data_IF_424210983032
#
_entry.id   IF_424210983032
#
_cell.length_a   1.000
_cell.length_b   1.000
_cell.length_c   1.000
_cell.angle_alpha   90.00
_cell.angle_beta   90.00
_cell.angle_gamma   90.00
#
_symmetry.space_group_name_H-M   'P 1'
#
loop_
_entity.id
_entity.type
_entity.pdbx_description
1 polymer ?
#
# COMPACT_ATOMS: atom_id res chain seq x y z
N UNK A 1 12.65 16.70 -8.29
CA UNK A 1 11.71 18.50 -7.19
C UNK A 1 12.05 19.46 -7.96
N UNK A 2 11.06 20.58 -8.46
CA UNK A 2 11.04 21.75 -8.24
C UNK A 2 11.38 22.24 -6.80
N UNK A 3 12.17 22.61 -6.66
CA UNK A 3 13.03 24.31 -5.33
C UNK A 3 11.75 24.47 -5.37
N UNK A 4 10.78 24.85 -4.11
CA UNK A 4 9.75 25.28 -4.00
C UNK A 4 10.65 26.55 -3.87
N UNK A 5 10.09 28.39 -4.18
CA UNK A 5 10.64 29.29 -4.10
C UNK A 5 10.94 30.37 -2.52
N UNK A 6 11.97 30.29 -2.55
CA UNK A 6 12.50 31.03 -1.33
C UNK A 6 12.30 32.35 -1.10
N UNK A 7 11.62 33.16 -0.50
CA UNK A 7 11.06 33.96 0.46
C UNK A 7 11.88 34.49 0.90
N UNK A 8 12.23 35.73 1.31
CA UNK A 8 12.70 36.36 2.25
C UNK A 8 11.95 36.35 3.18
N UNK A 9 12.42 36.41 4.51
CA UNK A 9 11.29 37.03 5.19
C UNK A 9 11.71 37.29 6.76
N UNK A 10 10.57 37.98 7.18
CA UNK A 10 11.73 38.53 8.89
C UNK A 10 10.53 37.68 9.93
N UNK A 11 11.31 37.02 10.68
CA UNK A 11 11.22 36.48 12.09
C UNK A 11 10.97 37.13 13.01
N UNK A 12 10.30 37.35 13.44
CA UNK A 12 10.00 38.19 14.56
C UNK A 12 10.06 37.24 15.89
N UNK A 13 10.84 37.24 16.70
CA UNK A 13 10.94 35.93 18.14
C UNK A 13 11.57 37.15 18.87
N UNK A 14 10.98 36.90 20.40
CA UNK A 14 11.56 37.70 21.76
C UNK A 14 11.59 39.16 21.72
N UNK A 15 10.97 39.72 21.04
CA UNK A 15 11.23 41.18 20.32
C UNK A 15 12.90 40.96 19.62
N UNK A 16 13.42 39.85 19.29
CA UNK A 16 13.89 39.73 18.26
C UNK A 16 14.26 39.96 16.81
N UNK A 17 14.16 40.94 15.27
CA UNK A 17 14.02 40.24 14.60
C UNK A 17 15.16 39.76 13.71
N UNK A 18 14.88 38.87 12.48
CA UNK A 18 16.11 37.98 11.98
C UNK A 18 15.68 38.02 10.72
N UNK A 19 16.07 38.38 9.28
CA UNK A 19 16.07 37.89 8.36
C UNK A 19 16.63 36.66 7.59
N UNK A 20 15.56 35.78 7.14
CA UNK A 20 15.53 34.56 6.43
C UNK A 20 15.23 34.24 5.20
N UNK A 21 15.72 33.10 4.59
CA UNK A 21 14.99 32.90 3.52
C UNK A 21 14.47 31.33 4.04
N UNK A 22 13.15 31.41 3.56
CA UNK A 22 12.14 30.31 3.66
C UNK A 22 11.33 29.91 2.53
N UNK A 23 11.44 27.99 2.24
CA UNK A 23 10.73 28.13 1.07
C UNK A 23 9.22 27.97 1.72
N UNK A 24 8.00 28.56 0.37
CA UNK A 24 6.54 28.61 0.56
C UNK A 24 6.23 27.75 -0.44
N UNK A 25 5.07 27.13 -0.08
CA UNK A 25 4.05 26.56 -1.05
C UNK A 25 3.32 27.43 -2.13
N UNK A 26 3.91 26.40 -3.24
CA UNK A 26 2.86 27.54 -4.71
C UNK A 26 1.97 26.99 -4.84
N UNK A 27 1.19 28.08 -5.26
CA UNK A 27 -0.10 28.46 -6.14
C UNK A 27 -0.04 27.87 -7.55
N UNK A 28 -0.86 26.87 -7.95
CA UNK A 28 -0.31 26.70 -9.35
C UNK A 28 -1.72 26.40 -9.91
N UNK A 29 -2.70 27.37 -10.48
CA UNK A 29 -3.50 27.59 -11.18
C UNK A 29 -3.54 26.61 -12.84
N UNK A 30 -4.05 25.92 -12.74
CA UNK A 30 -4.03 24.58 -13.44
C UNK A 30 -5.81 24.65 -14.08
N UNK A 31 -5.46 25.63 -15.74
CA UNK A 31 -7.15 25.68 -16.43
C UNK A 31 -6.90 24.27 -16.96
N UNK A 32 -8.58 24.35 -17.08
CA UNK A 32 -9.20 22.45 -17.36
C UNK A 32 -9.63 22.50 -18.61
N UNK A 33 -9.12 22.52 -20.08
CA UNK A 33 -10.41 22.19 -20.85
C UNK A 33 -10.45 20.50 -21.46
N UNK A 34 -11.44 20.33 -21.30
CA UNK A 34 -12.39 19.23 -21.80
C UNK A 34 -12.95 19.12 -22.83
N UNK A 35 -12.78 18.16 -23.78
CA UNK A 35 -13.38 18.07 -25.37
C UNK A 35 -13.71 19.41 -26.04
N UNK A 36 -12.48 20.65 -25.59
CA UNK A 36 -12.13 21.29 -26.79
C UNK A 36 -13.38 22.42 -25.89
N UNK A 37 -13.78 22.20 -24.69
CA UNK A 37 -14.45 23.27 -23.60
C UNK A 37 -13.49 23.68 -22.13
N UNK A 38 -13.37 24.88 -21.82
CA UNK A 38 -12.99 25.18 -20.41
C UNK A 38 -14.11 24.40 -19.35
N UNK A 39 -13.76 23.53 -18.77
CA UNK A 39 -13.94 23.69 -17.67
C UNK A 39 -14.42 24.11 -16.17
N UNK A 40 -13.11 24.28 -15.77
CA UNK A 40 -12.91 24.72 -14.88
C UNK A 40 -11.58 25.08 -14.45
N UNK A 41 -11.01 25.62 -13.15
CA UNK A 41 -9.36 26.48 -12.84
C UNK A 41 -9.58 25.02 -11.30
N UNK A 42 -8.44 24.40 -11.68
CA UNK A 42 -7.93 23.75 -10.30
C UNK A 42 -6.28 24.28 -9.76
N UNK A 43 -6.89 25.19 -8.40
CA UNK A 43 -5.74 25.42 -7.46
C UNK A 43 -5.15 24.34 -7.13
N UNK A 44 -3.66 23.56 -7.62
CA UNK A 44 -3.53 22.72 -6.60
C UNK A 44 -1.61 22.56 -6.43
N UNK A 45 -0.84 21.76 -6.25
CA UNK A 45 0.49 21.73 -6.09
C UNK A 45 0.76 21.27 -7.47
N UNK A 46 1.86 21.85 -7.98
CA UNK A 46 2.48 21.36 -9.45
C UNK A 46 3.28 20.31 -9.77
N UNK A 47 3.04 18.87 -9.18
CA UNK A 47 3.33 17.61 -9.44
C UNK A 47 2.31 16.77 -9.62
N UNK A 48 2.96 15.54 -10.12
CA UNK A 48 2.09 14.56 -10.67
C UNK A 48 0.91 14.95 -11.32
N UNK A 49 0.07 15.89 -12.30
CA UNK A 49 -0.66 16.78 -12.40
C UNK A 49 -1.93 15.82 -13.11
N UNK A 50 -0.82 14.60 -13.83
CA UNK A 50 -1.91 13.39 -14.43
C UNK A 50 -2.59 13.03 -13.49
N UNK A 51 -1.83 11.90 -12.11
CA UNK A 51 -3.23 11.88 -11.15
C UNK A 51 -3.86 12.87 -10.75
N UNK A 52 -3.23 13.76 -10.62
CA UNK A 52 -4.34 14.64 -9.89
C UNK A 52 -5.69 14.89 -11.05
N UNK A 53 -5.83 14.83 -12.25
CA UNK A 53 -6.38 14.97 -13.61
C UNK A 53 -7.29 13.96 -13.33
N UNK A 54 -6.83 12.36 -13.86
CA UNK A 54 -7.42 11.39 -13.76
C UNK A 54 -8.71 11.22 -12.40
N UNK A 55 -8.17 11.48 -10.72
CA UNK A 55 -8.48 11.57 -10.22
C UNK A 55 -10.01 12.21 -10.22
N UNK A 56 -9.79 13.52 -10.37
CA UNK A 56 -10.58 14.42 -9.84
C UNK A 56 -11.70 13.76 -11.07
N UNK A 57 -11.84 13.82 -12.33
CA UNK A 57 -12.85 13.15 -13.32
C UNK A 57 -13.14 11.73 -13.01
N UNK A 58 -12.74 10.70 -11.69
CA UNK A 58 -13.20 9.62 -11.44
C UNK A 58 -14.14 10.10 -10.67
N UNK A 59 -13.48 10.81 -9.43
CA UNK A 59 -14.59 11.08 -7.76
C UNK A 59 -15.53 12.64 -8.84
N UNK A 60 -15.12 13.45 -10.28
CA UNK A 60 -16.51 13.65 -10.67
C UNK A 60 -17.60 12.74 -10.99
N UNK A 61 -17.18 11.53 -11.52
CA UNK A 61 -18.21 10.78 -12.25
C UNK A 61 -18.54 10.90 -13.71
N UNK A 62 -17.32 11.19 -14.27
CA UNK A 62 -17.20 12.18 -15.67
C UNK A 62 -16.64 10.13 -16.63
N UNK A 63 -15.30 10.14 -15.47
CA UNK A 63 -15.27 8.40 -16.30
C UNK A 63 -15.09 7.99 -15.07
N UNK A 64 -15.14 5.84 -15.58
CA UNK A 64 -15.43 5.06 -14.72
C UNK A 64 -13.84 4.28 -14.49
N UNK A 65 -13.26 4.54 -15.75
CA UNK A 65 -11.68 3.95 -16.01
C UNK A 65 -10.61 4.81 -16.26
N UNK A 66 -9.52 4.47 -17.04
CA UNK A 66 -8.83 5.20 -18.07
C UNK A 66 -9.04 4.80 -18.90
N UNK A 67 -9.83 3.68 -19.59
CA UNK A 67 -10.08 3.84 -20.53
C UNK A 67 -10.96 4.59 -21.29
N UNK A 68 -11.86 5.67 -20.59
CA UNK A 68 -12.65 6.74 -21.29
C UNK A 68 -12.13 7.93 -21.42
N UNK A 69 -10.55 8.18 -21.34
CA UNK A 69 -10.02 9.13 -21.75
C UNK A 69 -8.75 8.90 -22.56
N UNK A 70 -9.07 9.19 -24.29
CA UNK A 70 -8.67 9.51 -25.20
C UNK A 70 -7.49 9.90 -25.25
N UNK A 71 -7.12 11.12 -24.50
CA UNK A 71 -6.18 11.88 -24.10
C UNK A 71 -5.98 12.77 -23.00
N UNK A 72 -4.67 12.83 -22.60
CA UNK A 72 -4.48 13.75 -21.24
C UNK A 72 -3.55 14.41 -21.74
N UNK A 73 -3.26 15.52 -21.88
CA UNK A 73 -2.12 16.62 -22.11
C UNK A 73 -2.04 17.39 -20.80
N UNK A 74 -0.96 17.57 -20.35
CA UNK A 74 -0.59 19.20 -19.40
C UNK A 74 0.67 19.69 -20.17
N UNK A 75 0.04 20.95 -20.35
CA UNK A 75 1.16 22.04 -20.32
C UNK A 75 1.78 22.93 -19.23
N UNK A 76 2.57 22.68 -18.67
CA UNK A 76 3.02 23.36 -17.73
C UNK A 76 3.74 24.63 -17.38
N UNK A 77 4.05 24.88 -18.64
CA UNK A 77 4.51 26.71 -18.99
C UNK A 77 3.43 27.29 -18.33
N UNK A 78 1.71 27.27 -18.99
CA UNK A 78 0.63 27.54 -19.89
C UNK A 78 0.02 27.60 -18.34
N UNK A 79 -0.51 26.31 -17.59
CA UNK A 79 -0.76 25.86 -16.36
C UNK A 79 -2.23 25.74 -16.89
N UNK A 80 -2.06 24.65 -18.23
CA UNK A 80 -3.32 24.14 -19.13
C UNK A 80 -3.05 22.93 -19.03
N UNK A 81 -4.15 22.54 -18.94
CA UNK A 81 -4.37 20.82 -18.95
C UNK A 81 -5.89 21.15 -20.48
N UNK A 82 -5.27 19.85 -20.98
CA UNK A 82 -5.98 19.70 -21.95
C UNK A 82 -6.83 17.98 -22.28
N UNK A 83 -8.20 17.66 -21.83
CA UNK A 83 -8.55 16.02 -21.55
C UNK A 83 -9.31 15.90 -22.93
N UNK A 84 -8.95 14.81 -23.42
CA UNK A 84 -10.72 14.17 -24.22
C UNK A 84 -11.04 13.08 -23.62
N UNK A 85 -12.15 12.95 -23.57
CA UNK A 85 -13.09 11.93 -22.99
C UNK A 85 -13.70 11.49 -23.97
N UNK A 86 -14.43 10.13 -23.56
CA UNK A 86 -15.18 9.31 -24.84
C UNK A 86 -16.31 9.49 -24.76
N UNK A 87 -16.85 10.28 -23.65
CA UNK A 87 -18.22 10.10 -23.22
C UNK A 87 -18.19 12.32 -23.55
N UNK A 88 -19.63 12.27 -23.35
CA UNK A 88 -20.14 13.63 -23.37
C UNK A 88 -19.97 14.10 -22.15
N UNK A 89 -19.19 15.58 -21.54
CA UNK A 89 -19.73 16.20 -20.62
C UNK A 89 -21.40 16.67 -20.00
N UNK A 90 -21.71 16.35 -19.10
CA UNK A 90 -23.06 17.07 -18.37
C UNK A 90 -23.41 18.66 -18.67
N UNK A 91 -24.04 19.20 -19.53
CA UNK A 91 -25.01 20.03 -19.94
C UNK A 91 -24.52 21.33 -18.94
N UNK A 92 -24.76 20.95 -17.80
CA UNK A 92 -25.10 21.68 -16.34
C UNK A 92 -23.95 21.22 -15.51
N UNK A 93 -22.27 21.70 -15.83
CA UNK A 93 -22.25 21.53 -14.42
C UNK A 93 -22.48 22.47 -12.59
N UNK A 94 -23.37 21.79 -12.24
CA UNK A 94 -23.64 23.44 -10.85
C UNK A 94 -22.52 23.08 -9.57
N UNK A 95 -21.80 24.36 -9.97
CA UNK A 95 -20.66 24.66 -8.83
C UNK A 95 -21.55 25.06 -7.33
N UNK A 96 -21.07 23.98 -6.60
CA UNK A 96 -21.43 24.26 -5.57
C UNK A 96 -20.01 25.13 -4.72
N UNK A 97 -20.17 26.19 -4.07
CA UNK A 97 -19.14 26.86 -3.36
C UNK A 97 -19.32 26.34 -2.14
N UNK A 98 -18.02 25.92 -1.63
CA UNK A 98 -17.33 25.70 -0.52
C UNK A 98 -16.91 26.22 0.20
N UNK A 99 -17.05 26.39 1.59
CA UNK A 99 -16.54 26.95 2.47
C UNK A 99 -14.88 27.10 2.72
N UNK A 100 -14.03 26.58 1.63
CA UNK A 100 -12.72 27.09 1.71
C UNK A 100 -12.07 26.28 0.69
N UNK A 101 -11.31 27.22 -0.35
CA UNK A 101 -10.23 27.10 -1.80
C UNK A 101 -10.97 26.49 -2.83
N UNK A 102 -12.43 27.24 -3.42
CA UNK A 102 -12.63 26.22 -4.54
C UNK A 102 -14.07 26.34 -4.84
N UNK A 103 -14.28 26.85 -6.04
CA UNK A 103 -16.00 25.93 -6.87
C UNK A 103 -15.28 24.84 -6.57
N UNK A 104 -16.24 24.18 -5.81
CA UNK A 104 -16.72 22.65 -5.59
C UNK A 104 -17.90 22.53 -7.00
N UNK A 105 -17.91 21.47 -7.46
CA UNK A 105 -18.49 21.30 -7.85
C UNK A 105 -19.61 20.19 -7.05
N UNK A 106 -20.84 20.36 -7.38
CA UNK A 106 -21.70 19.58 -6.73
C UNK A 106 -21.76 17.73 -6.50
N UNK A 107 -21.75 17.25 -5.76
CA UNK A 107 -21.80 15.57 -5.50
C UNK A 107 -22.94 15.18 -4.66
N UNK A 108 -23.52 14.63 -6.21
CA UNK A 108 -24.64 13.89 -5.74
C UNK A 108 -24.35 12.48 -5.40
N UNK A 109 -23.92 11.73 -4.23
CA UNK A 109 -23.77 10.13 -4.42
C UNK A 109 -25.02 9.39 -4.78
N UNK A 110 -25.36 8.42 -6.09
CA UNK A 110 -25.83 7.33 -6.20
C UNK A 110 -26.54 6.95 -5.18
N UNK A 111 -27.89 6.49 -4.23
CA UNK A 111 -28.29 6.19 -3.12
C UNK A 111 -28.03 5.09 -3.32
N UNK A 112 -27.72 4.10 -4.69
CA UNK A 112 -27.20 2.82 -4.95
C UNK A 112 -25.99 2.63 -4.08
N UNK A 113 -24.89 3.84 -4.66
CA UNK A 113 -23.32 3.45 -3.72
C UNK A 113 -23.86 3.41 -2.15
N UNK A 114 -24.13 4.13 -1.80
CA UNK A 114 -24.91 4.49 -0.21
C UNK A 114 -25.17 3.03 -0.10
N UNK A 115 -26.18 2.71 -0.54
CA UNK A 115 -27.05 0.94 -0.27
C UNK A 115 -25.89 -0.10 0.01
N UNK A 116 -24.81 0.09 -0.83
CA UNK A 116 -24.15 -1.21 -1.46
C UNK A 116 -22.83 -0.97 -0.64
N UNK A 117 -22.56 0.19 -0.04
CA UNK A 117 -21.24 0.04 1.15
C UNK A 117 -21.83 -0.42 2.97
N UNK A 118 -23.09 0.04 2.60
CA UNK A 118 -23.40 -0.03 4.02
C UNK A 118 -23.67 -2.02 4.85
N UNK A 119 -23.94 -2.65 3.52
CA UNK A 119 -24.01 -4.15 3.66
C UNK A 119 -22.57 -4.99 3.82
N UNK A 120 -21.46 -4.55 3.92
CA UNK A 120 -20.57 -5.21 3.88
C UNK A 120 -19.38 -5.35 5.40
N UNK A 121 -19.60 -6.17 5.54
CA UNK A 121 -18.81 -6.28 7.27
C UNK A 121 -17.05 -6.01 7.28
N UNK A 122 -17.08 -4.93 7.65
CA UNK A 122 -15.99 -4.33 7.82
C UNK A 122 -15.29 -4.10 9.35
N UNK A 123 -13.85 -4.85 9.47
CA UNK A 123 -13.65 -4.85 11.08
C UNK A 123 -11.78 -3.73 10.63
N UNK A 124 -11.94 -2.99 11.63
CA UNK A 124 -10.36 -2.21 11.57
C UNK A 124 -9.61 -2.58 13.14
N UNK A 125 -8.11 -2.59 13.55
CA UNK A 125 -7.88 -2.80 14.26
C UNK A 125 -7.51 -0.91 14.76
N UNK A 126 -7.61 -0.31 16.14
CA UNK A 126 -7.54 0.79 16.58
C UNK A 126 -5.55 1.19 15.82
N UNK A 127 -4.80 -0.03 16.45
CA UNK A 127 -3.52 0.13 16.03
C UNK A 127 -3.21 0.31 14.38
N UNK A 128 -4.02 -0.19 13.33
CA UNK A 128 -3.87 0.13 12.03
C UNK A 128 -4.00 1.12 12.18
N UNK A 129 -5.33 1.67 12.39
CA UNK A 129 -4.89 2.95 12.03
C UNK A 129 -4.49 3.93 12.76
N UNK A 130 -3.86 4.09 13.93
CA UNK A 130 -2.38 4.66 14.50
C UNK A 130 -1.23 4.24 13.71
N UNK A 131 -1.04 3.63 13.29
CA UNK A 131 0.38 2.81 12.46
C UNK A 131 0.33 3.59 11.11
N UNK A 132 -1.08 3.56 10.32
CA UNK A 132 -0.68 4.33 8.95
C UNK A 132 -1.17 6.11 9.16
N UNK A 133 -1.36 6.51 10.13
CA UNK A 133 -1.50 8.11 10.68
C UNK A 133 -0.10 8.48 11.01
N UNK A 134 0.78 7.63 11.45
CA UNK A 134 2.21 7.89 12.54
C UNK A 134 3.17 7.59 10.84
N UNK A 135 3.14 6.91 10.10
CA UNK A 135 3.36 6.97 8.71
C UNK A 135 2.94 7.82 8.17
N UNK A 136 1.94 8.64 7.01
CA UNK A 136 1.41 9.57 7.24
C UNK A 136 2.37 10.78 7.57
N UNK A 137 2.15 11.17 8.81
CA UNK A 137 3.47 12.00 9.58
C UNK A 137 4.97 12.10 9.38
N UNK A 138 5.25 10.68 8.48
CA UNK A 138 6.64 10.63 8.40
C UNK A 138 6.79 10.96 7.20
N UNK A 139 6.01 10.77 6.42
CA UNK A 139 6.44 10.83 4.96
C UNK A 139 5.46 12.50 4.38
N UNK A 140 5.26 13.07 5.39
CA UNK A 140 5.12 14.78 5.12
C UNK A 140 6.21 15.82 4.85
N UNK A 141 6.93 15.30 3.78
CA UNK A 141 8.33 16.41 3.94
C UNK A 141 7.88 17.48 3.47
N UNK A 142 7.18 18.23 2.35
CA UNK A 142 6.82 19.63 2.63
C UNK A 142 5.75 20.01 3.52
N UNK A 143 5.14 19.65 4.24
CA UNK A 143 4.44 19.90 5.03
C UNK A 143 5.49 20.45 6.91
N UNK A 144 6.60 19.47 6.39
CA UNK A 144 7.63 19.64 7.95
C UNK A 144 8.25 20.94 7.25
N UNK A 145 8.60 21.24 6.11
CA UNK A 145 9.80 22.54 5.13
C UNK A 145 8.99 23.87 5.63
N UNK A 146 7.81 23.95 4.89
CA UNK A 146 7.11 25.08 5.06
C UNK A 146 5.68 25.48 5.57
N UNK A 147 4.76 24.47 6.08
CA UNK A 147 3.84 24.56 6.33
C UNK A 147 2.77 24.68 5.26
N UNK A 148 0.98 24.29 5.04
CA UNK A 148 0.30 25.33 4.46
C UNK A 148 -0.40 24.21 3.13
N UNK A 149 0.60 22.79 3.05
CA UNK A 149 -0.19 21.86 2.79
C UNK A 149 -1.06 20.99 3.42
N UNK A 150 -1.67 19.97 2.40
CA UNK A 150 -2.50 18.76 2.90
C UNK A 150 -1.99 17.80 2.59
N UNK A 151 -1.95 16.59 3.41
CA UNK A 151 -1.45 15.11 3.49
C UNK A 151 -2.82 14.23 3.50
N UNK A 152 -2.77 13.28 2.32
CA UNK A 152 -3.69 11.93 2.92
C UNK A 152 -3.11 10.49 2.31
N UNK A 153 -3.20 9.57 2.82
CA UNK A 153 -2.83 8.38 2.41
C UNK A 153 -3.67 7.05 2.69
N UNK A 154 -3.52 6.51 1.81
CA UNK A 154 -4.89 4.90 2.03
C UNK A 154 -3.38 3.78 2.33
N UNK A 155 -4.38 3.55 2.88
CA UNK A 155 -3.42 2.05 3.55
C UNK A 155 -4.77 0.99 3.74
N UNK A 156 -3.67 -0.08 4.05
CA UNK A 156 -4.77 -1.81 4.00
C UNK A 156 -5.16 -1.60 5.38
N UNK A 157 -5.94 -2.88 5.77
CA UNK A 157 -6.69 -3.84 6.70
C UNK A 157 -5.63 -3.33 8.12
N UNK A 158 -4.38 -3.73 8.05
CA UNK A 158 -3.42 -3.41 8.99
C UNK A 158 -2.43 -2.09 9.09
N UNK A 159 -3.21 -1.47 8.47
CA UNK A 159 -2.80 -0.27 8.65
C UNK A 159 -0.99 -0.11 7.15
N UNK A 160 -0.75 -0.99 6.54
CA UNK A 160 0.02 -0.63 5.63
C UNK A 160 -0.09 0.39 4.93
N UNK A 161 0.99 1.30 4.32
CA UNK A 161 1.02 1.89 3.06
C UNK A 161 0.19 1.57 2.10
N UNK A 162 -0.17 1.77 1.34
CA UNK A 162 -0.21 1.46 -0.47
C UNK A 162 -0.23 2.89 -1.12
N UNK A 163 -1.03 4.21 -0.90
CA UNK A 163 -0.89 5.25 -1.67
C UNK A 163 -0.75 6.20 -0.26
N UNK A 164 0.51 7.50 -1.23
CA UNK A 164 0.33 8.83 -0.24
C UNK A 164 0.02 9.69 -1.48
N UNK A 165 -0.59 11.07 -0.85
CA UNK A 165 -0.72 12.26 -2.03
C UNK A 165 -0.61 13.54 -1.00
N UNK A 166 0.27 14.73 -1.85
CA UNK A 166 0.33 15.84 -0.67
C UNK A 166 0.06 17.20 -2.23
N UNK A 167 -0.77 17.89 -1.37
CA UNK A 167 -1.74 18.83 -2.31
C UNK A 167 -2.11 20.33 -1.25
N UNK A 168 -2.12 21.54 -1.65
CA UNK A 168 -2.38 22.90 -1.19
C UNK A 168 -3.96 22.79 -0.85
N UNK A 169 -4.59 21.94 -1.62
CA UNK A 169 -5.79 21.75 -1.35
C UNK A 169 -5.97 20.24 -1.24
N UNK A 170 -6.67 19.75 0.26
CA UNK A 170 -7.34 18.80 1.11
C UNK A 170 -8.00 17.81 -0.06
N UNK A 171 -8.66 18.32 -0.83
CA UNK A 171 -9.98 17.72 -1.87
C UNK A 171 -8.75 17.30 -2.81
N UNK A 172 -7.90 17.96 -3.13
CA UNK A 172 -6.83 17.59 -4.25
C UNK A 172 -5.95 16.15 -3.69
N UNK A 173 -5.99 16.20 -2.83
CA UNK A 173 -4.80 14.95 -1.72
C UNK A 173 -6.06 13.89 -2.25
N UNK A 174 -7.08 14.19 -2.10
CA UNK A 174 -8.02 12.60 -2.84
C UNK A 174 -8.03 12.19 -4.38
N UNK A 175 -8.09 13.21 -5.02
CA UNK A 175 -7.75 13.38 -6.45
C UNK A 175 -6.95 12.55 -7.49
N UNK A 176 -5.68 12.88 -6.43
CA UNK A 176 -4.47 12.35 -6.74
C UNK A 176 -4.56 10.67 -6.03
N UNK A 177 -4.54 10.62 -5.15
CA UNK A 177 -4.96 9.37 -4.47
C UNK A 177 -5.74 8.19 -5.80
N UNK A 178 -6.65 8.66 -5.82
CA UNK A 178 -7.91 8.41 -6.72
C UNK A 178 -7.07 7.91 -8.34
N UNK A 179 -6.65 9.30 -8.95
CA UNK A 179 -5.88 8.69 -9.81
C UNK A 179 -4.37 7.95 -9.59
N UNK A 180 -3.77 7.97 -9.03
CA UNK A 180 -2.46 7.10 -8.72
C UNK A 180 -3.34 5.65 -8.66
N UNK A 181 -4.51 5.52 -8.12
CA UNK A 181 -4.46 3.96 -7.96
C UNK A 181 -5.51 3.48 -9.10
N UNK A 182 -5.84 4.29 -9.80
CA UNK A 182 -6.41 4.15 -11.32
C UNK A 182 -5.29 3.64 -12.55
N UNK A 183 -3.99 4.29 -12.22
CA UNK A 183 -2.56 4.35 -12.82
C UNK A 183 -1.95 2.92 -12.46
N UNK A 184 -2.28 2.75 -11.23
CA UNK A 184 -1.41 1.74 -10.89
C UNK A 184 -2.44 0.44 -10.33
N UNK A 185 -3.74 0.27 -11.07
CA UNK A 185 -4.96 -0.41 -10.65
C UNK A 185 -4.49 -0.87 -9.20
N UNK A 186 -4.58 0.14 -8.68
CA UNK A 186 -4.88 -0.49 -6.69
C UNK A 186 -6.30 -0.48 -6.41
N UNK A 187 -6.74 -1.75 -6.01
CA UNK A 187 -8.25 -1.55 -5.40
C UNK A 187 -8.10 -0.90 -3.59
N UNK A 188 -9.28 -0.02 -3.82
CA UNK A 188 -9.70 0.97 -2.89
C UNK A 188 -10.44 0.74 -2.08
N UNK A 189 -11.28 -0.66 -2.40
CA UNK A 189 -12.52 -1.42 -1.80
C UNK A 189 -11.97 -1.34 -0.53
N UNK A 190 -12.50 -1.08 0.69
CA UNK A 190 -12.66 -1.11 1.72
C UNK A 190 -11.39 -1.03 2.73
N UNK A 191 -10.61 -0.19 2.01
CA UNK A 191 -9.29 0.37 2.35
C UNK A 191 -9.06 1.36 3.58
N UNK A 192 -8.24 1.90 3.93
CA UNK A 192 -8.30 3.10 5.41
C UNK A 192 -7.67 4.14 4.52
N UNK A 193 -8.63 5.48 4.74
CA UNK A 193 -7.96 6.49 4.23
C UNK A 193 -7.60 7.19 5.53
N UNK A 194 -6.29 7.76 5.80
CA UNK A 194 -6.03 8.86 6.91
C UNK A 194 -5.72 9.84 6.16
N UNK A 195 -5.88 11.19 6.35
CA UNK A 195 -5.67 12.59 6.22
C UNK A 195 -5.16 13.56 7.06
N UNK A 196 -4.32 14.58 7.00
CA UNK A 196 -3.96 15.38 7.65
C UNK A 196 -5.31 16.46 7.72
N UNK A 197 -6.00 16.83 6.95
CA UNK A 197 -7.31 17.99 6.84
C UNK A 197 -8.76 17.70 7.27
N UNK A 198 -9.38 18.78 7.80
CA UNK A 198 -10.71 18.10 8.32
C UNK A 198 -11.20 17.40 7.56
N UNK A 199 -12.42 16.70 7.90
CA UNK A 199 -13.02 15.95 7.10
C UNK A 199 -14.55 16.67 7.03
N UNK A 200 -14.74 16.89 5.59
CA UNK A 200 -15.97 17.71 5.17
C UNK A 200 -17.07 16.46 4.00
N UNK A 201 -18.16 16.71 4.03
CA UNK A 201 -19.30 15.87 2.86
C UNK A 201 -18.56 15.49 2.15
N UNK A 202 -17.86 16.78 0.84
CA UNK A 202 -17.27 16.06 0.00
C UNK A 202 -16.18 15.09 -0.09
N UNK A 203 -15.02 15.28 1.15
CA UNK A 203 -14.11 14.30 1.58
C UNK A 203 -14.97 12.87 1.71
N UNK A 204 -15.64 12.83 2.15
CA UNK A 204 -16.40 11.33 2.64
C UNK A 204 -17.09 11.26 1.58
N UNK A 205 -17.86 12.22 0.29
CA UNK A 205 -18.32 11.69 -0.94
C UNK A 205 -17.35 11.06 -1.68
N UNK A 206 -16.16 11.98 -1.88
CA UNK A 206 -15.20 11.26 -2.67
C UNK A 206 -14.32 9.60 -2.01
N UNK A 207 -14.27 9.89 -0.64
CA UNK A 207 -13.97 8.22 -0.10
C UNK A 207 -15.21 7.18 -0.20
N UNK A 208 -16.26 7.64 -0.47
CA UNK A 208 -17.69 6.46 -0.77
C UNK A 208 -17.41 6.18 -2.27
N UNK A 209 -17.15 7.15 -3.13
CA UNK A 209 -17.17 6.35 -4.59
C UNK A 209 -15.99 5.47 -4.84
N UNK A 210 -14.52 6.19 -3.68
CA UNK A 210 -13.28 4.90 -4.03
C UNK A 210 -13.64 3.87 -3.40
N UNK A 211 -15.27 3.30 -2.71
CA UNK A 211 -15.32 2.07 -1.81
C UNK A 211 -14.53 1.87 -0.25
N UNK A 212 -14.30 3.48 -0.16
CA UNK A 212 -13.13 3.46 1.48
C UNK A 212 -14.31 3.11 2.43
N UNK A 213 -12.94 2.09 3.34
CA UNK A 213 -14.41 2.02 4.63
C UNK A 213 -14.24 2.33 5.77
N UNK A 214 -12.85 3.15 6.04
CA UNK A 214 -12.82 4.24 6.82
C UNK A 214 -11.48 5.46 6.64
N UNK A 215 -12.36 6.43 7.36
CA UNK A 215 -11.42 7.26 6.94
C UNK A 215 -11.86 7.88 8.67
N UNK A 216 -10.07 8.46 8.54
CA UNK A 216 -9.36 9.16 10.01
C UNK A 216 -9.06 10.13 9.49
N UNK A 217 -8.10 10.82 10.55
CA UNK A 217 -7.87 12.65 10.42
C UNK A 217 -7.70 12.54 11.87
N UNK A 218 -6.35 14.01 11.34
CA UNK A 218 -6.02 14.55 12.57
C UNK A 218 -6.53 15.36 13.54
N UNK A 219 -7.85 15.74 12.48
CA UNK A 219 -8.94 17.15 12.67
C UNK A 219 -10.38 16.35 13.20
N UNK A 220 -10.99 17.44 13.47
CA UNK A 220 -12.68 17.07 13.25
C UNK A 220 -13.02 16.90 11.70
N UNK A 221 -14.00 15.86 12.19
CA UNK A 221 -15.22 16.01 11.17
C UNK A 221 -15.84 16.83 11.42
N UNK A 222 -16.92 17.85 10.22
CA UNK A 222 -18.13 18.17 10.18
C UNK A 222 -19.24 17.67 10.22
N UNK A 223 -20.44 17.91 11.30
CA UNK A 223 -21.62 17.15 11.24
C UNK A 223 -22.07 16.37 9.79
N UNK A 224 -22.26 16.97 9.08
CA UNK A 224 -22.69 16.41 7.55
C UNK A 224 -21.49 15.23 7.09
N UNK A 225 -20.49 15.57 7.48
CA UNK A 225 -19.65 14.36 7.33
C UNK A 225 -19.71 13.13 8.05
N UNK A 226 -20.35 13.52 9.27
CA UNK A 226 -20.68 12.34 10.08
C UNK A 226 -21.88 11.44 9.91
N UNK A 227 -23.20 12.45 9.54
CA UNK A 227 -24.34 11.83 8.89
C UNK A 227 -23.90 11.10 7.64
N UNK A 228 -22.79 11.64 6.78
CA UNK A 228 -23.00 10.88 5.77
C UNK A 228 -22.48 9.96 6.00
N UNK A 229 -21.03 9.51 6.42
CA UNK A 229 -20.09 8.31 7.34
C UNK A 229 -21.51 7.06 7.81
N UNK A 230 -22.22 7.90 8.32
CA UNK A 230 -23.38 6.71 9.19
C UNK A 230 -24.12 6.09 8.03
N UNK A 231 -24.55 7.47 6.88
CA UNK A 231 -25.35 6.43 5.74
C UNK A 231 -24.88 5.39 4.74
N UNK A 232 -23.43 5.90 4.69
CA UNK A 232 -22.31 5.03 3.80
C UNK A 232 -22.04 4.08 4.52
N UNK A 233 -22.29 3.82 5.75
CA UNK A 233 -21.51 2.64 6.72
C UNK A 233 -19.95 2.77 6.68
N UNK A 234 -19.73 4.11 6.50
CA UNK A 234 -18.07 4.31 6.81
C UNK A 234 -17.55 4.55 8.14
N UNK A 235 -16.58 4.06 8.80
CA UNK A 235 -15.96 4.23 9.99
C UNK A 235 -15.80 5.80 9.73
N UNK A 236 -16.03 6.52 10.61
CA UNK A 236 -15.15 7.37 10.70
C UNK A 236 -14.51 8.19 11.95
N UNK A 237 -12.94 8.57 12.12
CA UNK A 237 -12.30 8.71 13.17
C UNK A 237 -11.45 9.86 13.19
N UNK A 238 -11.42 11.08 14.32
CA UNK A 238 -10.94 12.16 14.15
C UNK A 238 -9.84 12.27 15.43
N UNK A 239 -9.26 13.31 15.28
CA UNK A 239 -8.31 13.62 16.43
C UNK A 239 -7.62 12.88 16.72
N UNK A 240 -6.56 11.98 15.44
CA UNK A 240 -5.54 10.93 15.84
C UNK A 240 -4.51 11.46 15.73
N UNK A 241 -4.46 11.14 17.40
CA UNK A 241 -2.97 12.06 17.85
C UNK A 241 -2.19 10.86 18.99
N UNK A 242 -0.94 10.52 18.56
CA UNK A 242 -0.65 9.66 19.82
C UNK A 242 -1.22 8.63 19.47
N UNK A 243 -1.49 8.13 20.73
CA UNK A 243 -2.30 7.19 21.08
C UNK A 243 -3.77 7.18 21.38
N UNK A 244 -4.21 8.08 21.35
CA UNK A 244 -5.41 8.93 20.81
C UNK A 244 -6.43 8.52 19.48
N UNK A 245 -7.85 8.37 19.65
CA UNK A 245 -8.87 8.84 18.11
C UNK A 245 -10.15 8.92 19.03
N UNK A 246 -11.01 10.13 18.22
CA UNK A 246 -12.49 9.70 18.67
C UNK A 246 -12.88 9.13 17.82
N UNK A 247 -14.06 8.24 17.88
CA UNK A 247 -14.71 7.22 16.67
C UNK A 247 -15.90 8.16 16.61
N UNK A 248 -16.73 8.69 15.71
CA UNK A 248 -18.07 9.78 15.39
C UNK A 248 -18.98 8.52 14.68
N UNK A 249 -18.61 7.39 13.89
CA UNK A 249 -19.82 6.86 12.92
C UNK A 249 -19.18 5.15 13.26
N UNK A 250 -19.82 3.74 13.08
CA UNK A 250 -19.59 2.86 13.14
C UNK A 250 -18.44 2.41 14.13
N UNK A 251 -18.24 2.45 15.32
CA UNK A 251 -17.68 1.75 16.08
C UNK A 251 -17.63 0.68 16.51
N UNK A 252 -18.43 -0.09 16.09
CA UNK A 252 -18.47 -1.82 15.48
C UNK A 252 -17.58 -2.37 15.14
N UNK A 253 -16.96 -1.34 13.87
CA UNK A 253 -16.07 -1.72 13.21
C UNK A 253 -14.63 -1.47 13.11
N UNK A 254 -14.75 -1.02 14.31
CA UNK A 254 -13.22 -0.53 15.21
C UNK A 254 -13.34 -1.71 16.39
N UNK A 255 -12.01 -2.37 16.33
CA UNK A 255 -11.93 -3.34 17.81
C UNK A 255 -10.65 -2.81 18.39
N UNK A 256 -10.35 -2.14 19.34
CA UNK A 256 -9.88 -1.59 20.01
C UNK A 256 -8.57 -2.88 20.07
N UNK A 257 -7.26 -2.86 19.73
CA UNK A 257 -6.19 -3.92 19.98
C UNK A 257 -5.44 -3.32 21.27
N UNK A 258 -5.24 -4.21 22.07
CA UNK A 258 -5.29 -4.58 23.64
C UNK A 258 -3.78 -4.17 23.55
N UNK A 259 -2.97 -4.96 22.41
CA UNK A 259 -1.62 -4.71 22.23
C UNK A 259 -1.66 -5.97 20.44
N UNK A 260 -0.73 -5.48 19.54
CA UNK A 260 -0.98 -6.29 18.58
C UNK A 260 -0.55 -7.45 18.78
N UNK A 261 -1.53 -8.33 19.19
CA UNK A 261 -1.21 -10.00 19.29
C UNK A 261 -0.34 -10.63 17.97
N UNK A 262 0.74 -10.28 18.29
CA UNK A 262 2.19 -11.06 17.74
C UNK A 262 1.83 -12.52 17.58
N UNK A 263 2.36 -12.80 16.72
CA UNK A 263 2.34 -14.70 16.96
C UNK A 263 3.28 -15.29 17.79
N UNK A 264 3.23 -15.69 18.87
CA UNK A 264 4.38 -16.03 19.77
C UNK A 264 4.50 -17.51 19.34
N UNK A 265 6.28 -17.25 19.69
CA UNK A 265 6.96 -18.52 19.70
C UNK A 265 6.76 -18.90 18.22
N UNK A 266 6.99 -18.38 17.46
CA UNK A 266 7.26 -18.12 15.91
C UNK A 266 8.24 -17.26 15.19
N UNK A 267 9.50 -17.52 14.88
CA UNK A 267 10.14 -16.18 13.76
C UNK A 267 9.86 -16.37 12.62
N UNK A 268 9.60 -15.29 12.22
CA UNK A 268 9.68 -14.91 10.81
C UNK A 268 10.77 -15.13 9.80
N UNK A 269 10.80 -15.72 8.93
CA UNK A 269 11.54 -15.99 7.89
C UNK A 269 11.49 -15.59 6.48
N UNK A 270 12.12 -14.34 5.71
CA UNK A 270 12.20 -14.41 4.47
C UNK A 270 13.27 -14.93 3.95
N UNK A 271 13.09 -15.65 2.95
CA UNK A 271 13.87 -16.05 1.93
C UNK A 271 14.53 -15.04 0.74
N UNK A 272 15.70 -14.34 1.06
CA UNK A 272 15.93 -13.77 -0.20
C UNK A 272 17.49 -14.13 -0.68
N UNK A 273 17.28 -15.15 -1.11
CA UNK A 273 18.49 -16.13 -2.02
C UNK A 273 18.29 -16.49 -2.97
N UNK A 274 18.98 -16.87 -4.41
CA UNK A 274 18.62 -17.79 -5.62
C UNK A 274 19.20 -16.91 -6.61
N UNK A 275 19.49 -17.63 -7.71
CA UNK A 275 19.97 -17.03 -8.69
C UNK A 275 18.60 -16.35 -9.56
N UNK A 276 18.75 -14.96 -9.59
CA UNK A 276 17.74 -14.59 -10.41
C UNK A 276 17.98 -14.51 -12.01
N UNK A 277 18.38 -15.38 -12.83
CA UNK A 277 19.04 -15.72 -13.90
C UNK A 277 18.38 -15.30 -14.92
N UNK A 278 16.48 -14.79 -14.64
CA UNK A 278 15.69 -14.72 -15.90
C UNK A 278 14.96 -13.16 -15.69
N UNK A 279 15.65 -12.63 -15.11
CA UNK A 279 15.06 -11.31 -14.60
C UNK A 279 16.46 -10.16 -14.75
N UNK A 280 17.72 -10.72 -14.68
CA UNK A 280 19.14 -9.95 -15.10
C UNK A 280 18.98 -8.84 -13.97
N UNK A 281 18.13 -9.05 -12.69
CA UNK A 281 18.44 -8.17 -11.45
C UNK A 281 17.76 -9.01 -10.36
N UNK A 282 18.13 -8.50 -9.08
CA UNK A 282 17.78 -8.89 -7.66
C UNK A 282 16.32 -8.93 -7.60
N UNK A 283 15.43 -9.48 -7.57
CA UNK A 283 13.93 -9.75 -7.71
C UNK A 283 13.23 -8.52 -6.37
N UNK A 284 14.17 -8.81 -5.19
CA UNK A 284 14.25 -8.57 -4.49
C UNK A 284 13.83 -7.36 -4.04
N UNK A 285 15.14 -6.55 -4.74
CA UNK A 285 15.31 -5.44 -4.95
C UNK A 285 14.39 -4.48 -5.79
N UNK A 286 13.25 -4.92 -6.90
CA UNK A 286 12.06 -4.37 -7.86
C UNK A 286 11.10 -3.26 -7.02
N UNK A 287 11.48 -1.86 -7.27
CA UNK A 287 10.48 -1.10 -6.92
C UNK A 287 9.54 -1.49 -7.25
N UNK A 288 8.26 -1.77 -6.13
CA UNK A 288 6.64 -1.72 -6.27
C UNK A 288 6.42 -0.28 -5.36
N UNK A 289 5.58 0.17 -5.75
CA UNK A 289 4.45 1.63 -4.84
C UNK A 289 5.81 2.16 -4.53
N UNK A 290 6.64 2.70 -4.77
CA UNK A 290 7.94 3.24 -3.51
C UNK A 290 8.05 2.96 -3.04
N UNK A 291 8.66 1.47 -2.89
CA UNK A 291 10.04 0.82 -2.20
C UNK A 291 9.74 -0.78 -2.36
N UNK A 292 11.12 -1.32 -2.06
CA UNK A 292 10.72 -2.67 -2.47
C UNK A 292 10.14 -3.87 -2.36
N UNK A 293 10.43 -4.93 -3.20
CA UNK A 293 9.42 -6.29 -2.53
C UNK A 293 9.50 -6.43 -1.44
N UNK A 294 11.17 -6.76 -0.91
CA UNK A 294 11.16 -7.17 0.22
C UNK A 294 11.19 -6.49 1.59
N UNK A 295 10.94 -5.03 1.10
CA UNK A 295 10.28 -3.78 2.04
C UNK A 295 8.91 -4.06 2.61
N UNK A 296 8.22 -4.52 1.38
CA UNK A 296 6.62 -5.03 1.39
C UNK A 296 6.42 -5.91 2.41
N UNK A 297 7.51 -6.65 1.94
CA UNK A 297 7.17 -8.27 2.71
C UNK A 297 7.77 -8.42 4.35
N UNK A 298 9.06 -7.38 4.27
CA UNK A 298 9.34 -7.20 5.75
C UNK A 298 8.39 -6.49 6.97
N UNK A 299 7.74 -5.71 6.10
CA UNK A 299 6.98 -4.65 7.24
C UNK A 299 5.43 -5.80 7.47
N UNK A 300 4.74 -6.64 6.44
CA UNK A 300 4.41 -7.66 6.76
C UNK A 300 4.96 -8.20 7.67
N UNK A 301 5.72 -9.30 7.82
CA UNK A 301 6.07 -9.78 8.41
C UNK A 301 6.35 -9.31 10.02
N UNK A 302 6.87 -7.61 10.05
CA UNK A 302 7.36 -7.08 11.24
C UNK A 302 5.92 -7.44 12.07
N UNK A 303 5.01 -6.78 11.62
CA UNK A 303 3.73 -6.80 12.02
C UNK A 303 3.57 -8.14 12.98
N UNK A 304 3.64 -9.26 12.53
CA UNK A 304 3.17 -10.46 12.55
C UNK A 304 4.20 -11.30 13.85
N UNK A 305 5.61 -10.83 14.06
CA UNK A 305 6.21 -11.84 14.75
C UNK A 305 7.31 -10.64 15.25
N UNK A 306 7.64 -11.16 16.30
CA UNK A 306 8.81 -10.39 17.19
C UNK A 306 10.31 -10.31 16.67
N UNK A 307 10.67 -11.54 16.17
CA UNK A 307 11.73 -11.88 15.60
C UNK A 307 11.01 -11.89 13.61
N UNK A 308 12.22 -11.09 13.12
CA UNK A 308 12.27 -11.46 11.52
C UNK A 308 13.86 -11.87 10.95
N UNK A 309 14.03 -12.91 9.98
CA UNK A 309 14.93 -13.20 9.84
C UNK A 309 15.30 -12.97 8.03
N UNK A 310 16.12 -11.96 7.56
CA UNK A 310 16.42 -12.50 6.21
C UNK A 310 17.61 -13.63 5.76
N UNK A 311 17.45 -14.62 5.09
CA UNK A 311 18.13 -15.50 5.04
C UNK A 311 18.75 -15.25 3.11
N UNK A 312 19.90 -14.85 3.16
CA UNK A 312 20.57 -14.45 2.12
C UNK A 312 22.13 -14.62 2.18
N UNK A 313 22.99 -14.82 1.39
CA UNK A 313 24.31 -14.73 1.25
C UNK A 313 24.66 -13.32 0.45
N UNK A 314 23.95 -12.51 0.22
CA UNK A 314 24.18 -11.23 0.30
C UNK A 314 23.57 -9.99 1.27
N UNK A 315 24.13 -10.26 2.49
CA UNK A 315 23.52 -8.85 3.34
C UNK A 315 23.67 -7.78 3.26
N UNK A 316 24.56 -7.52 2.40
CA UNK A 316 24.48 -6.06 1.94
C UNK A 316 23.57 -5.13 1.44
N UNK A 317 22.95 -5.90 0.34
CA UNK A 317 21.69 -5.93 -0.22
C UNK A 317 20.69 -5.27 0.81
N UNK A 318 20.67 -5.66 2.15
CA UNK A 318 19.06 -5.25 2.85
C UNK A 318 19.78 -4.93 4.08
N UNK A 319 20.92 -3.95 4.03
CA UNK A 319 21.27 -3.20 5.29
C UNK A 319 20.00 -2.16 6.20
N UNK A 320 19.47 -1.28 5.18
CA UNK A 320 18.63 -0.81 5.81
C UNK A 320 17.49 -1.18 6.16
N UNK A 321 17.32 -2.78 5.94
CA UNK A 321 16.20 -3.48 6.97
C UNK A 321 16.57 -3.49 8.00
N UNK A 322 15.56 -3.42 9.67
CA UNK A 322 16.50 -3.66 10.67
C UNK A 322 16.08 -4.95 11.14
N UNK A 323 16.29 -6.06 10.90
CA UNK A 323 16.60 -7.04 10.98
C UNK A 323 17.69 -7.98 10.67
N UNK A 324 17.76 -9.68 11.16
CA UNK A 324 18.63 -10.04 10.91
C UNK A 324 18.94 -10.35 9.95
N UNK A 325 20.58 -10.50 9.41
CA UNK A 325 20.22 -11.62 7.84
C UNK A 325 21.20 -12.79 8.31
N UNK A 326 21.15 -13.59 7.92
CA UNK A 326 21.57 -15.17 7.76
C UNK A 326 22.19 -15.81 6.39
N UNK A 327 23.57 -16.54 6.67
CA UNK A 327 23.70 -17.21 5.37
C UNK A 327 22.96 -18.19 5.36
N UNK A 328 22.79 -19.00 3.88
CA UNK A 328 22.85 -20.64 3.79
C UNK A 328 23.68 -21.63 4.29
N UNK A 329 23.04 -21.99 5.57
CA UNK A 329 24.09 -23.17 6.09
C UNK A 329 25.06 -23.96 4.77
N UNK A 330 24.04 -24.77 3.86
CA UNK A 330 24.45 -25.03 2.57
C UNK A 330 24.17 -24.56 1.71
N UNK A 331 25.21 -24.28 0.99
CA UNK A 331 24.99 -23.10 -0.50
C UNK A 331 24.82 -23.90 -1.19
N UNK A 332 23.82 -22.75 -2.30
CA UNK A 332 23.50 -23.18 -4.07
C UNK A 332 22.47 -24.19 -3.26
N UNK A 333 22.06 -24.74 -2.64
CA UNK A 333 21.15 -26.06 -2.36
C UNK A 333 19.58 -25.55 -2.97
N UNK A 334 19.23 -24.35 -3.25
CA UNK A 334 17.65 -23.88 -3.65
C UNK A 334 17.06 -23.63 -2.14
N UNK A 335 15.77 -23.65 -2.18
CA UNK A 335 14.77 -23.12 -1.27
C UNK A 335 14.93 -23.98 -0.08
N UNK A 336 14.86 -25.18 0.13
CA UNK A 336 15.25 -25.85 0.98
C UNK A 336 16.40 -25.72 2.00
N UNK A 337 17.48 -25.51 1.60
CA UNK A 337 18.61 -24.88 2.48
C UNK A 337 18.33 -23.64 3.03
N UNK A 338 17.70 -22.61 2.11
CA UNK A 338 16.72 -21.38 2.58
C UNK A 338 16.01 -21.49 4.23
N UNK A 339 15.16 -22.48 3.88
CA UNK A 339 14.12 -22.91 4.97
C UNK A 339 15.11 -23.56 5.80
N UNK A 340 15.69 -24.51 5.67
CA UNK A 340 16.55 -25.07 7.53
C UNK A 340 17.63 -24.20 8.05
N UNK A 341 18.25 -22.82 7.10
CA UNK A 341 19.14 -22.32 7.32
C UNK A 341 18.19 -20.80 8.50
N UNK A 342 16.93 -20.95 8.29
CA UNK A 342 15.96 -20.00 8.55
C UNK A 342 15.71 -20.32 9.78
N UNK A 343 15.34 -21.64 10.04
CA UNK A 343 14.96 -22.50 11.14
C UNK A 343 16.55 -22.70 12.20
N UNK A 344 17.74 -23.20 11.34
CA UNK A 344 18.67 -23.47 12.45
C UNK A 344 19.14 -22.23 13.11
N UNK A 345 19.14 -20.68 12.36
CA UNK A 345 19.08 -20.19 13.13
C UNK A 345 17.94 -18.83 14.02
N UNK A 346 16.68 -19.72 13.78
CA UNK A 346 15.91 -19.08 14.79
C UNK A 346 15.85 -19.30 15.93
N UNK A 347 15.72 -18.20 16.63
CA UNK A 347 15.05 -17.91 18.55
C UNK A 347 14.26 -18.81 18.86
N UNK A 348 13.28 -19.21 18.08
CA UNK A 348 11.68 -19.89 18.36
C UNK A 348 12.38 -21.18 17.82
N UNK A 349 11.20 -22.39 18.45
CA UNK A 349 11.24 -23.95 17.78
C UNK A 349 10.47 -23.66 16.55
N UNK A 350 9.73 -22.52 16.15
CA UNK A 350 8.86 -22.34 14.98
C UNK A 350 9.59 -21.69 14.03
N UNK A 351 9.42 -22.04 12.95
CA UNK A 351 9.23 -20.57 11.80
C UNK A 351 8.24 -20.09 10.51
N UNK A 352 7.78 -19.16 10.59
CA UNK A 352 6.80 -19.26 9.27
C UNK A 352 7.59 -18.69 7.98
N UNK A 353 7.91 -19.45 7.01
CA UNK A 353 8.52 -18.77 5.89
C UNK A 353 8.03 -18.21 4.98
N UNK A 354 8.26 -17.04 4.21
CA UNK A 354 7.44 -16.42 2.83
C UNK A 354 8.75 -16.24 1.81
N UNK A 355 8.78 -16.55 0.62
CA UNK A 355 9.92 -15.88 -0.09
C UNK A 355 9.70 -14.52 -0.27
N UNK A 356 10.72 -13.76 -0.71
CA UNK A 356 11.54 -12.43 -1.04
C UNK A 356 10.29 -12.10 -2.24
N UNK A 357 9.93 -12.82 -3.36
CA UNK A 357 8.72 -12.16 -4.38
C UNK A 357 7.14 -12.49 -4.32
N UNK A 358 6.71 -12.39 -2.77
CA UNK A 358 5.47 -12.94 -2.54
C UNK A 358 5.26 -11.74 -1.71
N UNK A 359 4.65 -10.34 -2.44
CA UNK A 359 4.37 -8.99 -1.90
C UNK A 359 2.85 -8.75 -1.03
N UNK A 360 2.63 -9.87 -1.47
CA UNK A 360 0.57 -9.95 -1.36
C UNK A 360 0.53 -10.54 -0.16
N UNK A 361 1.27 -10.74 1.49
CA UNK A 361 0.97 -11.75 2.14
C UNK A 361 -0.04 -11.07 2.79
N UNK A 362 -0.94 -11.85 2.99
CA UNK A 362 -2.47 -11.71 3.75
C UNK A 362 -2.07 -12.13 5.61
N UNK A 363 -2.37 -11.27 6.04
CA UNK A 363 -2.06 -11.45 7.60
C UNK A 363 -2.95 -12.52 8.20
N UNK A 364 -4.21 -12.63 8.28
CA UNK A 364 -5.11 -13.61 8.28
C UNK A 364 -4.83 -14.88 7.91
N UNK A 365 -4.39 -15.04 6.88
CA UNK A 365 -3.70 -16.27 6.52
C UNK A 365 -2.25 -17.00 7.03
N UNK A 366 -2.03 -16.02 7.40
CA UNK A 366 -0.53 -16.17 8.00
C UNK A 366 -0.90 -16.76 9.46
N UNK A 367 -1.77 -16.28 10.35
CA UNK A 367 -2.32 -16.39 11.60
C UNK A 367 -3.16 -17.73 11.64
N UNK A 368 -3.79 -17.44 10.55
CA UNK A 368 -4.95 -18.92 10.07
C UNK A 368 -3.65 -20.48 10.85
N UNK A 369 -2.34 -20.05 9.69
CA UNK A 369 -1.94 -21.28 9.09
C UNK A 369 -0.71 -21.26 10.60
N UNK A 370 -0.43 -20.66 11.43
CA UNK A 370 0.10 -20.78 12.69
C UNK A 370 -0.25 -20.86 13.82
N UNK A 371 -1.71 -20.84 13.73
CA UNK A 371 -2.73 -21.38 15.15
C UNK A 371 -2.59 -22.90 15.04
N UNK A 372 -2.42 -23.53 13.71
CA UNK A 372 -2.01 -25.06 13.84
C UNK A 372 -0.90 -25.48 14.42
N UNK A 373 0.21 -24.73 14.75
CA UNK A 373 1.62 -24.51 15.40
C UNK A 373 1.45 -26.26 16.25
N UNK A 374 0.65 -26.23 16.89
CA UNK A 374 0.65 -27.73 18.17
C UNK A 374 0.58 -28.62 17.34
N UNK A 375 -0.10 -28.43 16.01
CA UNK A 375 -0.88 -29.96 15.62
C UNK A 375 0.35 -30.92 14.61
N UNK A 376 1.41 -29.90 14.13
CA UNK A 376 2.27 -30.76 13.37
C UNK A 376 3.99 -30.34 13.56
N UNK A 377 4.96 -30.75 13.27
CA UNK A 377 6.43 -30.39 12.64
C UNK A 377 6.12 -29.65 11.69
N UNK A 378 5.72 -29.62 10.37
CA UNK A 378 5.26 -28.78 9.49
C UNK A 378 3.86 -28.50 8.99
N UNK A 379 3.22 -27.37 9.12
CA UNK A 379 1.63 -27.11 8.59
C UNK A 379 1.95 -26.22 7.33
N UNK A 380 1.31 -27.07 6.11
CA UNK A 380 1.60 -26.40 5.07
C UNK A 380 0.33 -26.12 4.29
N UNK A 381 -0.77 -24.86 3.77
CA UNK A 381 -1.91 -24.81 2.90
C UNK A 381 -1.41 -25.62 1.71
N UNK A 382 -2.84 -25.83 0.72
CA UNK A 382 -2.98 -26.65 -0.32
C UNK A 382 -3.33 -25.33 -0.81
N UNK A 383 -3.06 -24.83 -1.93
CA UNK A 383 -3.50 -23.61 -2.94
C UNK A 383 -4.26 -24.00 -4.21
N UNK A 384 -4.99 -24.03 -5.18
CA UNK A 384 -5.40 -24.62 -6.59
C UNK A 384 -3.89 -25.15 -7.26
N UNK A 385 -2.47 -24.86 -6.89
CA UNK A 385 -1.20 -25.09 -7.35
C UNK A 385 -0.73 -25.87 -6.73
N UNK A 386 -1.15 -26.22 -5.35
CA UNK A 386 -0.72 -27.57 -4.97
C UNK A 386 -0.12 -26.69 -3.56
N UNK A 387 0.75 -27.55 -2.91
CA UNK A 387 1.27 -27.53 -1.55
C UNK A 387 2.17 -26.13 -1.99
N UNK A 388 2.29 -25.01 -0.56
CA UNK A 388 2.78 -23.55 -0.92
C UNK A 388 3.95 -23.92 0.15
N UNK A 389 5.26 -24.03 0.25
CA UNK A 389 6.65 -24.62 0.90
C UNK A 389 6.87 -23.18 1.46
N UNK A 390 6.81 -22.43 0.63
CA UNK A 390 7.56 -20.96 1.34
C UNK A 390 6.26 -19.63 0.91
N UNK A 391 5.20 -20.40 1.48
CA UNK A 391 3.97 -19.87 2.40
C UNK A 391 3.72 -20.82 3.97
N UNK A 392 4.60 -21.13 4.61
CA UNK A 392 4.41 -22.15 5.45
C UNK A 392 5.19 -22.60 7.16
N UNK A 393 4.51 -23.30 7.97
CA UNK A 393 5.01 -23.30 9.32
C UNK A 393 6.01 -24.25 9.78
N UNK A 394 7.04 -24.14 9.80
CA UNK A 394 8.33 -25.57 9.96
C UNK A 394 8.64 -25.12 11.92
N UNK A 395 8.60 -26.47 12.22
CA UNK A 395 9.14 -26.70 13.54
C UNK A 395 10.87 -27.36 13.26
N UNK A 396 11.75 -26.95 14.69
CA UNK A 396 12.91 -27.86 14.12
C UNK A 396 12.77 -29.42 14.02
N UNK A 397 11.96 -29.48 14.90
CA UNK A 397 12.05 -31.54 14.32
C UNK A 397 11.92 -31.83 12.93
N UNK A 398 11.96 -30.55 12.10
CA UNK A 398 11.99 -30.71 10.52
C UNK A 398 13.29 -30.65 9.98
N UNK A 399 14.36 -30.28 10.70
CA UNK A 399 15.99 -30.15 10.65
C UNK A 399 16.52 -31.70 10.45
N UNK A 400 16.36 -32.65 11.05
CA UNK A 400 17.08 -33.82 10.65
C UNK A 400 16.55 -34.38 9.26
N UNK A 401 15.42 -34.25 8.85
CA UNK A 401 14.69 -34.69 7.88
C UNK A 401 15.26 -34.02 6.95
N UNK A 402 15.42 -32.57 6.81
CA UNK A 402 15.97 -31.75 5.96
C UNK A 402 17.32 -31.94 5.41
N UNK A 403 18.05 -32.47 6.48
CA UNK A 403 19.50 -32.46 6.81
C UNK A 403 20.05 -33.61 5.49
N UNK A 404 18.92 -34.65 6.12
CA UNK A 404 19.20 -36.31 5.03
C UNK A 404 18.76 -36.00 3.55
N UNK A 405 18.29 -34.84 3.16
CA UNK A 405 17.71 -34.71 1.75
C UNK A 405 19.18 -33.74 1.20
N UNK A 406 19.47 -32.61 2.45
CA UNK A 406 20.60 -32.17 1.67
C UNK A 406 21.68 -32.34 1.86
N UNK A 407 22.62 -33.21 2.51
CA UNK A 407 23.78 -34.20 2.66
C UNK A 407 23.40 -35.00 1.03
N UNK A 408 22.22 -35.62 1.05
CA UNK A 408 22.37 -36.32 -0.46
C UNK A 408 22.29 -35.99 -1.80
N UNK A 409 22.49 -34.14 -1.55
CA UNK A 409 22.75 -33.36 -2.43
C UNK A 409 21.49 -32.78 -3.03
N UNK A 410 20.14 -33.48 -2.95
CA UNK A 410 18.61 -33.00 -2.95
C UNK A 410 18.10 -31.84 -2.95
N UNK A 411 17.41 -31.00 -4.04
CA UNK A 411 17.06 -29.53 -3.43
C UNK A 411 15.58 -29.56 -3.35
N UNK A 412 14.95 -29.98 -3.84
CA UNK A 412 13.41 -30.22 -3.31
C UNK A 412 12.86 -30.35 -1.98
N UNK A 413 11.79 -29.41 -2.09
CA UNK A 413 11.43 -29.63 -0.45
C UNK A 413 10.57 -30.39 -0.04
N UNK A 414 10.12 -30.76 -1.17
CA UNK A 414 8.93 -31.80 -0.68
C UNK A 414 9.49 -33.20 -0.24
N UNK A 415 11.01 -33.44 -0.51
CA UNK A 415 10.90 -34.63 -0.19
C UNK A 415 11.60 -35.27 1.25
N UNK A 416 11.06 -34.10 2.07
CA UNK A 416 11.26 -35.05 3.68
C UNK A 416 9.75 -34.90 4.76
N UNK A 417 8.68 -34.65 3.69
CA UNK A 417 7.86 -34.69 4.32
C UNK A 417 6.76 -35.54 4.42
N UNK A 418 7.18 -36.46 4.21
CA UNK A 418 7.06 -37.86 4.49
C UNK A 418 7.33 -38.41 6.08
N UNK A 419 8.74 -37.13 6.25
CA UNK A 419 9.19 -38.13 7.33
C UNK A 419 9.05 -37.32 8.49
N UNK A 420 7.86 -36.30 8.34
CA UNK A 420 7.82 -35.26 9.38
C UNK A 420 6.11 -35.45 9.85
N UNK A 421 6.05 -34.86 11.13
CA UNK A 421 4.26 -35.16 11.13
C UNK A 421 3.67 -33.63 10.26
N UNK A 422 3.27 -33.59 9.21
CA UNK A 422 2.17 -33.01 8.32
C UNK A 422 1.40 -32.49 8.84
N UNK A 423 0.83 -31.30 8.45
CA UNK A 423 -0.58 -31.06 8.72
C UNK A 423 -1.11 -29.89 7.62
N UNK A 424 -1.44 -30.58 6.69
CA UNK A 424 -1.90 -30.39 5.38
C UNK A 424 -3.51 -29.14 5.60
N UNK A 425 -3.26 -27.64 5.13
CA UNK A 425 -4.93 -27.11 5.38
C UNK A 425 -5.11 -26.61 4.07
N UNK A 426 -6.30 -26.99 4.41
CA UNK A 426 -6.99 -27.55 2.39
C UNK A 426 -7.59 -26.28 1.99
N UNK A 427 -7.58 -25.82 0.72
CA UNK A 427 -8.15 -24.58 0.36
C UNK A 427 -8.69 -23.75 0.79
N UNK A 428 -10.34 -24.54 1.07
CA UNK A 428 -11.16 -24.10 2.05
C UNK A 428 -10.91 -23.09 2.99
N UNK A 429 -10.01 -23.56 3.93
CA UNK A 429 -9.65 -22.75 5.01
C UNK A 429 -9.07 -21.74 4.50
N UNK A 430 -7.86 -21.41 3.84
CA UNK A 430 -7.45 -20.21 3.26
C UNK A 430 -8.75 -19.03 2.45
N UNK A 431 -9.62 -20.33 1.30
CA UNK A 431 -10.39 -18.94 0.97
C UNK A 431 -11.47 -18.12 2.05
N UNK A 432 -11.33 -18.42 3.27
CA UNK A 432 -12.09 -18.01 4.22
C UNK A 432 -11.74 -16.04 3.83
N UNK A 433 -10.33 -16.07 4.11
CA UNK A 433 -9.43 -15.11 4.63
C UNK A 433 -8.87 -14.74 2.97
N UNK A 434 -8.01 -15.01 1.84
CA UNK A 434 -7.79 -15.01 0.75
C UNK A 434 -8.72 -16.21 -0.39
N UNK A 435 -9.77 -16.02 -1.11
CA UNK A 435 -10.28 -16.12 -2.02
C UNK A 435 -9.67 -16.14 -3.24
N UNK A 436 -9.01 -15.74 -3.77
CA UNK A 436 -8.35 -15.26 -5.04
C UNK A 436 -6.69 -15.83 -4.55
N UNK A 437 -6.54 -16.39 -3.51
CA UNK A 437 -5.11 -16.98 -3.48
C UNK A 437 -3.44 -16.04 -3.59
N UNK A 438 -4.22 -14.79 -3.15
CA UNK A 438 -3.38 -13.43 -3.54
C UNK A 438 -1.84 -14.07 -3.07
N UNK A 439 -2.36 -13.93 -1.90
CA UNK A 439 -0.73 -14.43 -0.98
C UNK A 439 -0.19 -15.32 -1.45
N UNK A 440 -0.35 -16.36 -2.12
CA UNK A 440 0.93 -17.44 -2.76
C UNK A 440 1.17 -16.57 -4.38
N UNK A 441 0.90 -15.94 -4.53
CA UNK A 441 1.17 -15.18 -6.08
C UNK A 441 2.90 -14.91 -5.74
N UNK A 442 3.82 -15.48 -6.27
CA UNK A 442 5.35 -15.22 -6.90
C UNK A 442 4.69 -14.35 -8.32
N UNK A 443 5.83 -13.16 -7.90
CA UNK A 443 6.57 -12.17 -8.87
C UNK A 443 7.65 -12.66 -10.01
N UNK A 444 7.61 -13.57 -11.03
CA UNK A 444 8.64 -14.50 -11.14
C UNK A 444 8.95 -13.92 -12.70
N UNK A 445 8.56 -13.23 -13.66
CA UNK A 445 8.88 -13.07 -15.13
C UNK A 445 8.80 -11.01 -14.76
N UNK A 446 9.59 -10.61 -15.85
CA UNK A 446 9.43 -9.49 -16.21
C UNK A 446 7.95 -8.98 -16.51
N UNK A 447 6.97 -9.94 -16.87
CA UNK A 447 6.00 -9.85 -17.29
C UNK A 447 4.92 -9.83 -16.32
N UNK A 448 5.02 -10.17 -15.31
CA UNK A 448 4.36 -10.13 -13.88
C UNK A 448 4.55 -9.16 -13.75
N UNK A 449 5.73 -8.67 -13.14
CA UNK A 449 6.21 -7.23 -12.82
C UNK A 449 5.86 -6.01 -13.72
N UNK A 450 5.75 -6.65 -15.02
CA UNK A 450 5.22 -5.09 -15.87
C UNK A 450 3.69 -5.34 -15.68
N UNK A 451 3.18 -6.30 -15.22
CA UNK A 451 1.68 -6.71 -15.31
C UNK A 451 1.47 -6.10 -13.47
N UNK A 452 2.30 -6.01 -12.99
CA UNK A 452 2.09 -5.60 -11.36
C UNK A 452 2.56 -3.83 -11.85
N UNK A 453 3.41 -3.38 -12.25
CA UNK A 453 3.93 -1.98 -12.86
C UNK A 453 3.19 -1.28 -13.89
N UNK A 454 2.81 -2.26 -15.17
CA UNK A 454 2.19 -1.80 -15.90
C UNK A 454 0.67 -0.99 -16.04
N UNK A 455 0.52 -1.73 -14.14
CA UNK A 455 -0.30 -0.95 -13.33
C UNK A 455 0.37 -0.01 -12.76
N UNK A 456 1.44 0.79 -12.63
CA UNK A 456 2.35 0.94 -12.53
C UNK A 456 3.24 2.16 -13.36
N UNK A 457 2.83 2.61 -14.59
CA UNK A 457 3.69 3.82 -14.96
C UNK A 457 4.34 4.63 -14.49
N UNK A 458 5.13 4.96 -14.87
CA UNK A 458 6.22 6.20 -14.95
C UNK A 458 6.20 7.22 -13.66
N UNK A 459 6.82 7.19 -12.45
CA UNK A 459 7.52 8.32 -12.79
C UNK A 459 9.29 8.30 -13.41
N UNK A 460 9.61 9.30 -13.91
CA UNK A 460 10.57 9.87 -14.21
C UNK A 460 12.37 9.41 -14.05
N UNK A 461 12.10 8.20 -13.13
CA UNK A 461 13.43 7.78 -13.56
C UNK A 461 13.69 6.41 -14.58
N UNK A 462 14.60 6.93 -15.61
CA UNK A 462 15.40 5.91 -16.63
C UNK A 462 15.21 4.76 -16.47
N UNK A 463 14.26 3.91 -16.70
CA UNK A 463 14.66 2.30 -16.45
C UNK A 463 15.91 2.01 -17.23
N UNK A 464 16.31 1.10 -16.33
CA UNK A 464 17.39 0.25 -17.07
C UNK A 464 17.15 0.06 -17.90
N UNK A 465 17.85 -0.19 -18.95
CA UNK A 465 18.53 -0.85 -20.03
C UNK A 465 18.44 -2.09 -20.21
N UNK A 466 17.25 -2.94 -19.68
CA UNK A 466 17.35 -4.45 -20.22
C UNK A 466 17.65 -4.49 -21.60
N UNK A 467 18.74 -5.26 -22.00
CA UNK A 467 18.96 -5.57 -23.20
C UNK A 467 18.38 -6.48 -23.97
N UNK A 468 17.67 -5.90 -24.97
CA UNK A 468 17.23 -7.17 -25.89
C UNK A 468 18.11 -8.19 -26.17
N UNK A 469 17.85 -9.21 -25.88
CA UNK A 469 19.01 -10.55 -26.30
C UNK A 469 18.81 -10.50 -28.06
N UNK A 470 19.40 -9.62 -28.75
CA UNK A 470 18.88 -9.88 -30.62
C UNK A 470 19.63 -11.94 -30.73
N UNK A 471 18.25 -12.75 -30.21
CA UNK A 471 18.55 -13.58 -30.92
C UNK A 471 18.75 -13.40 -32.89
N UNK A 472 19.58 -13.78 -33.30
CA UNK A 472 19.78 -13.90 -34.72
C UNK A 472 21.10 -14.60 -35.10
N UNK A 473 20.88 -16.05 -34.52
CA UNK A 473 21.84 -17.15 -35.55
C UNK A 473 21.51 -18.34 -35.43
#
# INVERSE_FOLDING_TARGET
MQESAAHQIIRISQGRSEQLQRPVVEEYPLRLRVNGKELATLVCSPHKLNFLLAGFFRLQGFIDSLDDIQSLGVCSDFGLAEVRLRGELPERLQPTLTSGCGTGIAYNLPSQLLSENKQRPRHYESDSVLRLMKELNQLTEQYRSHGGIHSAAVGDRDGLLLLHAEDIGRHNTLDRVAGEAMFRNIELQDQMLVTSGRVSTEMVAKAARLGIGLIASRTSPTDQAIALCQQAGITLVGYVRGQNMDVYSHPQQLRVSTAVERIDGVTGVILAGGESRRMGSDKSLLPVAGARFIDHVYRRMAILFEEVIIVTNSPELYTEIPCRKVPDIYYAQGSLAGVHSGLAHAKSEKIFVVGCDMPFINTEVVREICSHAARGDLVIPHSRSGHEPLHALYGKECLPAMERVLDAGLKRILLFFDQVKLVELPASVIHRFDPQEKSFQNINTPEDYFRLRGTLIDDGDAAPQLQRGNDNN
#
